data_IF_746544910254
#
_entry.id   IF_746544910254
#
_cell.length_a   1.000
_cell.length_b   1.000
_cell.length_c   1.000
_cell.angle_alpha   90.00
_cell.angle_beta   90.00
_cell.angle_gamma   90.00
#
_symmetry.space_group_name_H-M   'P 1'
#
loop_
_entity.id
_entity.type
_entity.pdbx_description
1 polymer ?
#
# COMPACT_ATOMS: atom_id res chain seq x y z
N UNK A 1 -6.17 -38.67 42.67
CA UNK A 1 -5.61 -37.55 42.28
C UNK A 1 -5.67 -37.04 41.31
N UNK A 2 -6.81 -36.47 40.90
CA UNK A 2 -6.69 -35.56 39.57
C UNK A 2 -6.08 -34.46 39.60
N UNK A 3 -4.30 -33.95 38.91
CA UNK A 3 -4.07 -32.59 39.21
C UNK A 3 -3.02 -32.83 37.82
N UNK A 4 -3.40 -33.47 36.42
CA UNK A 4 -2.70 -32.68 35.71
C UNK A 4 -3.02 -31.95 35.23
N UNK A 5 -2.46 -30.39 35.37
CA UNK A 5 -2.47 -29.06 35.30
C UNK A 5 -2.48 -29.29 33.92
N UNK A 6 -3.62 -29.19 33.13
CA UNK A 6 -3.32 -28.74 31.50
C UNK A 6 -2.82 -27.54 31.43
N UNK A 7 -1.44 -27.51 31.31
CA UNK A 7 -0.29 -26.81 30.54
C UNK A 7 -1.68 -25.61 29.68
N UNK A 8 -1.40 -24.30 30.65
CA UNK A 8 -2.05 -23.02 29.69
C UNK A 8 -1.34 -23.08 28.52
N UNK A 9 -2.36 -23.47 27.60
CA UNK A 9 -1.73 -23.06 26.04
C UNK A 9 -1.66 -21.91 25.80
N UNK A 10 -0.82 -21.13 24.96
CA UNK A 10 -0.82 -19.84 25.04
C UNK A 10 -1.14 -19.67 24.02
N UNK A 11 -2.15 -18.58 23.83
CA UNK A 11 -2.99 -18.13 22.35
C UNK A 11 -1.55 -18.00 21.24
N UNK A 12 -0.80 -17.31 21.58
CA UNK A 12 0.51 -17.75 20.69
C UNK A 12 1.16 -18.44 20.50
N UNK A 13 1.39 -20.08 20.64
CA UNK A 13 1.62 -21.28 20.79
C UNK A 13 0.54 -22.08 19.66
N UNK A 14 -0.37 -21.52 19.24
CA UNK A 14 -1.49 -21.93 18.25
C UNK A 14 -1.17 -21.99 16.96
N UNK A 15 -1.33 -22.62 16.50
CA UNK A 15 -1.04 -22.84 14.93
C UNK A 15 -1.15 -21.54 14.40
N UNK A 16 -1.27 -20.75 13.32
CA UNK A 16 -1.83 -19.12 12.80
C UNK A 16 -3.15 -20.04 12.07
N UNK A 17 -3.41 -20.99 11.29
CA UNK A 17 -4.94 -21.28 11.19
C UNK A 17 -5.95 -21.16 12.26
N UNK A 18 -5.94 -21.33 13.27
CA UNK A 18 -6.49 -21.62 14.37
C UNK A 18 -6.70 -20.32 14.77
N UNK A 19 -5.60 -19.48 15.04
CA UNK A 19 -5.67 -17.85 15.45
C UNK A 19 -6.31 -17.58 14.61
N UNK A 20 -6.35 -17.30 13.33
CA UNK A 20 -7.32 -16.67 12.47
C UNK A 20 -8.72 -17.18 12.18
N UNK A 21 -9.06 -18.63 12.86
CA UNK A 21 -10.31 -18.63 13.09
C UNK A 21 -10.93 -18.16 14.02
N UNK A 22 -10.35 -17.94 15.02
CA UNK A 22 -10.81 -17.65 16.72
C UNK A 22 -10.85 -15.96 16.89
N UNK A 23 -10.02 -15.27 16.06
CA UNK A 23 -9.87 -13.85 16.14
C UNK A 23 -10.92 -13.93 14.42
N UNK A 24 -11.84 -14.17 13.45
CA UNK A 24 -12.53 -14.50 12.40
C UNK A 24 -13.62 -14.62 12.91
N UNK A 25 -14.24 -15.37 14.06
CA UNK A 25 -15.11 -15.66 14.93
C UNK A 25 -15.06 -14.26 16.53
N UNK A 26 -14.36 -13.42 16.33
CA UNK A 26 -14.45 -12.30 17.31
C UNK A 26 -14.90 -11.53 16.64
N UNK A 27 -14.70 -11.19 15.17
CA UNK A 27 -15.36 -10.55 14.19
C UNK A 27 -16.86 -10.50 14.19
N UNK A 28 -17.37 -11.74 13.94
CA UNK A 28 -18.76 -11.96 14.18
C UNK A 28 -19.70 -11.40 15.33
N UNK A 29 -18.45 -11.60 16.78
CA UNK A 29 -19.45 -11.88 17.76
C UNK A 29 -19.41 -10.41 18.44
N UNK A 30 -18.33 -9.41 17.85
CA UNK A 30 -18.08 -8.10 18.92
C UNK A 30 -18.13 -7.55 17.79
N UNK A 31 -17.79 -7.55 16.34
CA UNK A 31 -17.39 -6.56 15.18
C UNK A 31 -15.83 -6.00 15.36
N UNK A 32 -15.52 -5.55 14.33
CA UNK A 32 -14.64 -5.21 13.15
C UNK A 32 -13.82 -3.98 14.76
N UNK A 33 -14.56 -3.14 14.53
CA UNK A 33 -14.30 -2.06 15.20
C UNK A 33 -13.69 -2.53 16.97
N UNK A 34 -14.79 -3.43 17.39
CA UNK A 34 -14.41 -3.62 18.92
C UNK A 34 -13.19 -4.49 18.82
N UNK A 35 -12.81 -5.40 18.21
CA UNK A 35 -11.81 -5.86 17.76
C UNK A 35 -10.47 -5.34 17.41
N UNK A 36 -10.55 -4.40 16.86
CA UNK A 36 -9.34 -3.34 16.47
C UNK A 36 -8.99 -2.52 17.92
N UNK A 37 -9.85 -2.61 18.68
CA UNK A 37 -9.56 -2.25 20.31
C UNK A 37 -8.70 -3.36 21.14
N UNK A 38 -8.68 -4.31 20.37
CA UNK A 38 -8.13 -5.20 21.30
C UNK A 38 -6.27 -5.62 20.84
N UNK A 39 -6.21 -4.74 19.72
CA UNK A 39 -4.70 -4.25 19.08
C UNK A 39 -4.30 -3.20 20.28
N UNK A 40 -4.38 -3.09 21.17
CA UNK A 40 -3.65 -2.49 22.46
C UNK A 40 -3.06 -3.73 23.32
N UNK A 41 -3.00 -4.30 23.41
CA UNK A 41 -2.48 -5.77 24.46
C UNK A 41 -1.01 -6.38 23.96
N UNK A 42 -0.66 -6.48 22.24
CA UNK A 42 0.01 -7.07 21.90
C UNK A 42 0.66 -6.82 20.72
N UNK A 43 1.33 -6.60 20.21
CA UNK A 43 2.31 -6.98 18.15
C UNK A 43 1.61 -8.34 18.01
N UNK A 44 1.37 -9.38 18.21
CA UNK A 44 1.00 -10.53 18.13
C UNK A 44 -0.18 -10.59 17.50
N UNK A 45 -1.22 -9.76 18.52
CA UNK A 45 -2.56 -9.73 18.47
C UNK A 45 -2.78 -8.78 17.26
N UNK A 46 -2.32 -7.77 17.18
CA UNK A 46 -1.88 -6.62 16.44
C UNK A 46 -2.05 -7.54 14.87
N UNK A 47 -0.79 -8.21 15.11
CA UNK A 47 -1.28 -9.18 13.18
C UNK A 47 -1.87 -10.30 13.47
N UNK A 48 -2.49 -10.63 14.35
CA UNK A 48 -3.94 -11.96 14.59
C UNK A 48 -4.88 -11.28 13.60
N UNK A 49 -5.62 -9.88 14.73
CA UNK A 49 -6.71 -8.98 13.98
C UNK A 49 -6.26 -8.44 12.59
N UNK A 50 -5.13 -8.20 12.46
CA UNK A 50 -5.01 -7.95 11.15
C UNK A 50 -5.12 -8.37 9.81
N UNK A 51 -4.56 -9.88 10.16
CA UNK A 51 -4.95 -11.44 9.49
C UNK A 51 -6.14 -11.52 9.30
N UNK A 52 -7.21 -11.63 10.11
CA UNK A 52 -8.23 -11.99 10.35
C UNK A 52 -9.41 -10.75 9.76
N UNK A 53 -9.27 -9.79 9.93
CA UNK A 53 -9.95 -8.38 9.04
C UNK A 53 -9.43 -8.74 7.45
N UNK A 54 -8.46 -8.92 6.86
CA UNK A 54 -8.19 -8.88 6.08
C UNK A 54 -8.24 -9.86 5.10
N UNK A 55 -8.11 -11.46 5.83
CA UNK A 55 -9.59 -12.78 5.64
C UNK A 55 -10.61 -12.46 5.18
N UNK A 56 -11.24 -11.62 6.30
CA UNK A 56 -12.78 -11.82 6.35
C UNK A 56 -13.15 -10.94 5.07
N UNK A 57 -12.91 -9.82 4.87
CA UNK A 57 -12.65 -8.75 3.48
C UNK A 57 -12.53 -9.51 1.90
N UNK A 58 -11.83 -10.37 2.00
CA UNK A 58 -11.29 -10.92 1.10
C UNK A 58 -12.59 -12.24 0.92
N UNK A 59 -12.95 -12.96 1.89
CA UNK A 59 -13.86 -14.14 1.46
C UNK A 59 -14.82 -14.02 1.99
N UNK A 60 -15.25 -13.17 2.61
CA UNK A 60 -16.79 -12.95 3.12
C UNK A 60 -17.50 -11.35 2.43
N UNK A 61 -17.80 -11.22 1.30
CA UNK A 61 -18.58 -10.02 0.88
C UNK A 61 -19.61 -9.77 1.83
N UNK A 62 -20.63 -10.22 2.38
CA UNK A 62 -21.77 -10.08 3.32
C UNK A 62 -20.74 -10.27 4.73
N UNK A 63 -19.89 -10.04 5.29
CA UNK A 63 -19.04 -10.55 6.16
C UNK A 63 -19.07 -9.24 7.49
N UNK A 64 -18.59 -9.30 8.27
CA UNK A 64 -18.63 -7.99 9.35
C UNK A 64 -17.80 -6.80 8.70
N UNK A 65 -16.98 -7.14 8.25
CA UNK A 65 -15.78 -6.13 7.23
C UNK A 65 -16.17 -5.47 6.43
N UNK A 66 -17.04 -6.58 5.52
CA UNK A 66 -17.40 -5.44 4.21
C UNK A 66 -18.73 -4.73 5.04
N UNK A 67 -19.21 -4.94 5.59
CA UNK A 67 -20.85 -4.43 6.31
C UNK A 67 -19.91 -2.94 6.70
N UNK A 68 -18.58 -2.99 7.47
CA UNK A 68 -17.91 -1.84 7.94
C UNK A 68 -17.89 -1.09 7.03
N UNK A 69 -16.96 -1.59 6.16
CA UNK A 69 -16.96 -0.82 4.69
C UNK A 69 -17.67 -0.10 4.25
N UNK A 70 -19.25 -0.66 3.57
CA UNK A 70 -20.12 -0.07 3.16
C UNK A 70 -20.64 0.70 4.14
N UNK A 71 -20.60 0.75 5.11
CA UNK A 71 -21.20 1.96 5.98
C UNK A 71 -20.02 3.26 6.44
N UNK A 72 -18.67 2.97 6.30
CA UNK A 72 -17.56 4.25 6.05
C UNK A 72 -17.90 4.69 5.13
N UNK A 73 -18.58 4.14 3.62
CA UNK A 73 -18.21 4.40 2.24
C UNK A 73 -19.68 5.42 2.24
N UNK A 74 -20.64 4.88 2.95
CA UNK A 74 -22.17 5.68 3.34
C UNK A 74 -22.04 6.91 3.40
N UNK A 75 -21.50 7.19 4.92
CA UNK A 75 -20.56 8.18 5.85
C UNK A 75 -19.74 8.76 5.58
N UNK A 76 -19.03 8.68 4.28
CA UNK A 76 -17.99 9.55 3.38
C UNK A 76 -16.96 9.48 4.31
N UNK A 77 -16.65 8.58 5.31
CA UNK A 77 -15.55 8.08 5.75
C UNK A 77 -14.59 7.21 5.52
N UNK A 78 -13.09 8.21 5.33
CA UNK A 78 -11.96 7.38 4.72
C UNK A 78 -11.43 6.07 5.83
N UNK A 79 -10.97 4.91 5.13
CA UNK A 79 -10.53 3.96 5.69
C UNK A 79 -8.60 4.27 6.02
N UNK A 80 -7.81 4.65 7.55
CA UNK A 80 -6.80 4.77 7.16
C UNK A 80 -5.88 4.05 5.86
N UNK A 81 -4.69 4.90 5.36
CA UNK A 81 -3.85 4.56 4.37
C UNK A 81 -3.28 3.26 4.53
N UNK A 82 -2.85 3.27 5.96
CA UNK A 82 -2.11 1.75 5.91
C UNK A 82 -3.19 0.21 6.05
N UNK A 83 -3.77 0.90 6.96
CA UNK A 83 -5.00 -0.65 6.42
C UNK A 83 -6.03 -0.85 5.01
N UNK A 84 -6.07 0.01 4.63
CA UNK A 84 -6.15 -0.26 2.86
C UNK A 84 -5.16 -0.49 2.10
N UNK A 85 -4.21 0.19 2.46
CA UNK A 85 -2.76 -0.85 2.13
C UNK A 85 -2.71 -2.47 2.28
N UNK A 86 -3.18 -3.07 3.59
CA UNK A 86 -3.54 -4.24 3.85
C UNK A 86 -4.49 -4.90 2.77
N UNK A 87 -5.60 -4.18 2.77
CA UNK A 87 -7.12 -4.96 2.02
C UNK A 87 -6.26 -5.15 0.60
N UNK A 88 -5.44 -4.07 0.25
CA UNK A 88 -5.11 -4.14 -1.76
C UNK A 88 -4.27 -5.50 -1.32
N UNK A 89 -3.28 -5.33 -0.58
CA UNK A 89 -2.09 -6.23 -0.50
C UNK A 89 -3.25 -7.88 -0.19
N UNK A 90 -4.18 -7.90 0.48
CA UNK A 90 -4.90 -9.35 0.78
C UNK A 90 -5.73 -9.40 -0.86
N UNK A 91 -6.44 -8.18 -1.44
CA UNK A 91 -7.04 -8.68 -2.90
C UNK A 91 -5.88 -9.35 -3.61
N UNK A 92 -5.26 -8.47 -4.13
CA UNK A 92 -4.05 -9.04 -5.09
C UNK A 92 -3.77 -10.44 -4.67
N UNK A 93 -3.76 -10.85 -3.35
CA UNK A 93 -3.00 -12.33 -3.46
C UNK A 93 -4.35 -13.33 -3.44
N UNK A 94 -5.55 -12.70 -3.10
CA UNK A 94 -7.13 -13.28 -3.21
C UNK A 94 -6.82 -13.43 -4.74
N UNK A 95 -7.32 -12.81 -5.51
CA UNK A 95 -7.36 -12.28 -6.95
C UNK A 95 -6.34 -11.71 -7.83
N UNK A 96 -5.56 -12.52 -8.85
CA UNK A 96 -4.66 -11.15 -8.83
C UNK A 96 -4.30 -10.62 -10.22
N UNK A 97 -5.64 -11.18 -11.19
CA UNK A 97 -6.17 -10.54 -11.98
C UNK A 97 -7.36 -9.67 -11.82
N UNK A 98 -7.62 -8.80 -11.13
CA UNK A 98 -8.05 -7.99 -10.68
C UNK A 98 -8.15 -6.90 -11.31
N UNK A 99 -8.98 -6.15 -12.62
CA UNK A 99 -8.49 -5.46 -13.70
C UNK A 99 -7.69 -4.04 -12.91
N UNK A 100 -8.27 -3.48 -11.62
CA UNK A 100 -8.08 -2.37 -11.10
C UNK A 100 -6.52 -2.35 -10.31
N UNK A 101 -6.11 -3.80 -10.22
CA UNK A 101 -4.79 -4.24 -9.19
C UNK A 101 -3.84 -5.18 -10.19
N UNK A 102 -4.22 -5.85 -11.21
CA UNK A 102 -3.29 -6.24 -11.89
C UNK A 102 -2.44 -5.77 -12.38
N UNK A 103 -2.27 -4.71 -12.92
CA UNK A 103 -0.86 -3.77 -12.95
C UNK A 103 0.13 -3.46 -11.92
N UNK A 104 -0.76 -3.67 -11.25
CA UNK A 104 -0.29 -3.45 -9.34
C UNK A 104 0.84 -4.94 -9.70
N UNK A 105 -0.32 -5.91 -9.67
CA UNK A 105 0.65 -6.97 -9.19
C UNK A 105 1.48 -7.87 -10.59
N UNK A 106 1.36 -7.10 -11.86
CA UNK A 106 2.28 -7.41 -12.28
C UNK A 106 3.71 -6.68 -12.05
N UNK A 107 3.71 -5.78 -11.55
CA UNK A 107 5.08 -4.29 -11.31
C UNK A 107 5.54 -5.16 -9.82
N UNK A 108 4.83 -6.08 -9.15
CA UNK A 108 5.59 -6.71 -8.10
C UNK A 108 5.91 -7.89 -8.54
N UNK A 109 5.49 -8.54 -9.46
CA UNK A 109 6.06 -9.65 -10.03
C UNK A 109 7.70 -9.04 -10.51
N UNK A 110 7.52 -7.98 -11.52
CA UNK A 110 8.62 -7.71 -11.78
C UNK A 110 9.49 -7.30 -10.91
N UNK A 111 9.56 -6.80 -10.06
CA UNK A 111 10.82 -6.61 -8.74
C UNK A 111 11.25 -7.48 -8.36
N UNK A 112 10.01 -8.77 -8.55
CA UNK A 112 10.75 -9.55 -7.59
C UNK A 112 11.49 -10.79 -8.37
N UNK A 113 11.05 -10.21 -10.11
CA UNK A 113 12.15 -11.35 -10.71
C UNK A 113 13.14 -10.72 -10.59
N UNK A 114 13.67 -9.49 -11.03
CA UNK A 114 14.95 -8.54 -10.90
C UNK A 114 15.51 -8.49 -9.94
N UNK A 115 15.30 -8.52 -8.66
CA UNK A 115 15.96 -8.88 -7.04
C UNK A 115 15.73 -9.96 -6.63
N UNK A 116 17.26 -10.29 -5.84
CA UNK A 116 17.44 -11.02 -5.04
C UNK A 116 16.96 -11.16 -3.62
N UNK A 117 15.71 -11.18 -3.40
CA UNK A 117 15.16 -11.12 -2.07
C UNK A 117 14.37 -12.32 -1.30
N UNK A 118 14.62 -12.18 -0.06
CA UNK A 118 13.64 -12.93 1.08
C UNK A 118 12.38 -13.15 0.60
N UNK A 119 11.09 -13.95 1.06
CA UNK A 119 9.92 -13.76 1.33
C UNK A 119 9.75 -12.91 2.13
N UNK A 120 10.11 -12.94 3.15
CA UNK A 120 9.78 -11.42 4.29
C UNK A 120 10.45 -10.43 3.56
N UNK A 121 11.18 -10.10 2.81
CA UNK A 121 11.54 -8.73 1.65
C UNK A 121 10.51 -8.19 0.80
N UNK A 122 10.49 -9.38 0.47
CA UNK A 122 8.92 -9.77 -0.91
C UNK A 122 7.75 -8.76 -0.31
N UNK A 123 7.20 -9.65 1.28
CA UNK A 123 6.14 -9.67 1.74
C UNK A 123 5.74 -7.86 2.10
N UNK A 124 7.22 -7.75 2.62
CA UNK A 124 7.30 -6.22 3.38
C UNK A 124 7.13 -5.35 2.20
N UNK A 125 7.90 -5.49 0.89
CA UNK A 125 7.82 -4.61 -0.23
C UNK A 125 6.48 -4.34 -1.19
N UNK A 126 6.00 -5.51 -1.50
CA UNK A 126 4.48 -5.81 -1.72
C UNK A 126 3.18 -4.64 -1.10
N UNK A 127 3.67 -4.95 0.26
CA UNK A 127 2.65 -4.42 1.18
C UNK A 127 3.60 -2.47 1.00
N UNK A 128 4.24 -2.60 1.03
CA UNK A 128 4.97 -0.88 0.91
C UNK A 128 4.37 0.18 -0.11
N UNK A 129 4.52 -1.07 -1.65
CA UNK A 129 3.70 -0.73 -2.77
C UNK A 129 2.23 -0.67 -2.79
N UNK A 130 1.47 -1.55 -1.60
CA UNK A 130 0.42 -1.27 -1.63
C UNK A 130 -0.36 -0.29 -0.93
N UNK A 131 0.67 -0.24 0.27
CA UNK A 131 0.63 1.42 1.04
C UNK A 131 0.71 2.62 0.48
N UNK A 132 1.44 2.52 -0.85
CA UNK A 132 2.02 4.15 -1.55
C UNK A 132 0.13 4.06 -2.06
N UNK A 133 0.17 3.17 -3.07
CA UNK A 133 -1.40 3.23 -3.76
C UNK A 133 -2.65 3.40 -2.95
N UNK A 134 -2.76 3.02 -2.13
CA UNK A 134 -4.11 3.15 -1.29
C UNK A 134 -4.60 4.58 -1.26
N UNK A 135 -3.72 5.95 -0.97
CA UNK A 135 -4.52 6.91 -1.41
C UNK A 135 -4.63 7.45 -2.61
N UNK A 136 -5.01 6.48 -3.51
CA UNK A 136 -5.49 6.89 -4.92
C UNK A 136 -6.81 6.05 -5.46
N UNK A 137 -7.20 5.02 -4.37
CA UNK A 137 -7.97 4.11 -4.17
C UNK A 137 -9.09 4.14 -3.18
N UNK A 138 -10.33 4.25 -3.70
CA UNK A 138 -11.82 3.90 -2.61
C UNK A 138 -11.93 3.06 -2.95
N UNK A 139 -13.16 2.78 -2.10
CA UNK A 139 -14.39 1.93 -2.41
C UNK A 139 -15.68 2.66 -3.08
N UNK A 140 -16.22 1.96 -4.06
CA UNK A 140 -17.55 2.36 -4.25
C UNK A 140 -18.40 1.75 -4.16
N UNK A 141 -19.97 2.46 -3.72
CA UNK A 141 -20.92 1.94 -3.06
C UNK A 141 -21.41 0.40 -3.07
N UNK A 142 -21.15 -0.21 -4.33
CA UNK A 142 -20.73 -1.62 -4.24
C UNK A 142 -20.24 -2.54 -3.61
N UNK A 143 -18.83 -2.08 -3.08
CA UNK A 143 -18.30 -2.41 -2.66
C UNK A 143 -16.88 -2.77 -3.40
N UNK A 144 -16.72 -2.84 -4.60
CA UNK A 144 -15.74 -2.88 -5.63
C UNK A 144 -14.35 -1.59 -5.41
N UNK A 145 -13.32 -1.79 -5.70
CA UNK A 145 -12.15 -0.77 -5.99
C UNK A 145 -12.35 0.20 -6.81
N UNK A 146 -12.08 1.39 -7.02
CA UNK A 146 -12.23 2.51 -7.95
C UNK A 146 -11.17 3.42 -7.64
N UNK A 147 -11.03 3.97 -8.79
CA UNK A 147 -9.69 5.30 -8.47
C UNK A 147 -10.37 6.36 -7.85
N UNK A 148 -9.65 7.34 -7.03
CA UNK A 148 -10.04 8.05 -5.88
C UNK A 148 -10.22 9.73 -7.45
N UNK A 149 -11.69 9.95 -7.75
CA UNK A 149 -12.20 10.93 -8.14
C UNK A 149 -11.48 12.29 -8.36
N UNK A 150 -10.73 12.63 -6.80
CA UNK A 150 -9.61 13.73 -6.46
C UNK A 150 -8.48 14.05 -7.64
N UNK A 151 -8.05 12.82 -7.47
CA UNK A 151 -6.63 13.00 -8.42
C UNK A 151 -7.09 12.86 -10.03
N UNK A 152 -7.87 12.42 -10.47
CA UNK A 152 -7.67 12.48 -12.17
C UNK A 152 -7.91 13.49 -12.64
N UNK A 153 -8.07 14.26 -12.41
CA UNK A 153 -8.26 16.02 -13.20
C UNK A 153 -7.45 16.47 -13.99
N UNK A 154 -6.17 15.53 -13.58
CA UNK A 154 -4.79 16.06 -14.61
C UNK A 154 -4.05 14.87 -15.16
N UNK A 155 -4.39 13.81 -15.62
CA UNK A 155 -3.78 12.51 -16.14
C UNK A 155 -3.27 12.89 -17.47
N UNK A 156 -2.26 13.49 -18.01
CA UNK A 156 -1.84 13.85 -19.37
C UNK A 156 -0.77 12.69 -19.29
N UNK A 157 -1.44 11.12 -19.51
CA UNK A 157 -0.36 10.45 -19.53
C UNK A 157 -0.44 9.77 -21.36
N UNK A 158 -0.02 9.66 -22.75
CA UNK A 158 -0.24 9.52 -23.71
C UNK A 158 -0.41 7.76 -24.04
N UNK A 159 -1.84 7.62 -23.99
CA UNK A 159 -2.11 6.44 -24.10
C UNK A 159 -1.30 4.89 -25.29
N UNK A 160 -0.62 4.41 -24.83
CA UNK A 160 0.09 2.81 -24.96
C UNK A 160 0.17 1.97 -23.49
N UNK A 161 -0.43 1.25 -23.42
CA UNK A 161 -0.86 -0.13 -22.66
C UNK A 161 0.57 -0.57 -21.91
N UNK A 162 1.98 -0.62 -23.03
CA UNK A 162 3.07 -1.02 -22.35
C UNK A 162 4.19 -0.17 -22.19
N UNK A 163 3.79 1.53 -22.06
CA UNK A 163 4.20 2.26 -21.60
C UNK A 163 3.60 1.83 -19.83
N UNK A 164 2.61 2.03 -19.50
CA UNK A 164 1.97 2.39 -18.44
C UNK A 164 2.41 1.62 -17.60
N UNK A 165 3.12 -0.29 -17.39
CA UNK A 165 3.67 -1.45 -16.88
C UNK A 165 4.75 -0.59 -16.48
N UNK A 166 5.97 0.18 -17.08
CA UNK A 166 7.04 0.96 -17.45
C UNK A 166 7.33 1.82 -16.52
N UNK A 167 5.98 2.68 -16.34
CA UNK A 167 5.77 3.69 -15.34
C UNK A 167 5.58 3.29 -14.11
N UNK A 168 4.58 2.00 -13.97
CA UNK A 168 4.49 1.42 -12.57
C UNK A 168 5.58 0.54 -11.84
N UNK A 169 6.69 0.08 -12.89
CA UNK A 169 7.87 -0.44 -12.41
C UNK A 169 8.86 0.22 -11.76
N UNK A 170 8.78 1.62 -12.98
CA UNK A 170 9.52 2.95 -12.02
C UNK A 170 9.45 3.25 -10.94
N UNK A 171 8.06 3.29 -10.93
CA UNK A 171 7.62 4.09 -9.63
C UNK A 171 7.73 2.84 -8.12
N UNK A 172 7.82 1.49 -8.74
CA UNK A 172 7.41 0.71 -8.02
C UNK A 172 8.95 0.35 -7.15
N UNK A 173 10.15 0.49 -8.11
CA UNK A 173 12.00 0.31 -8.04
C UNK A 173 11.84 1.77 -7.15
N UNK A 174 11.68 3.08 -7.17
CA UNK A 174 11.54 4.12 -6.10
C UNK A 174 11.11 3.34 -4.91
N UNK A 175 10.04 2.71 -4.51
CA UNK A 175 9.19 2.48 -3.14
C UNK A 175 10.17 1.36 -3.06
N UNK A 176 10.22 0.02 -3.87
CA UNK A 176 11.65 -0.54 -2.92
C UNK A 176 12.83 -0.14 -2.39
N UNK A 177 13.48 0.97 -3.59
CA UNK A 177 14.33 1.42 -3.15
C UNK A 177 15.55 0.46 -3.73
N UNK A 178 15.35 0.15 -5.11
CA UNK A 178 16.45 -0.67 -6.26
C UNK A 178 16.84 0.25 -7.12
N UNK A 179 17.72 0.56 -7.15
CA UNK A 179 18.33 1.82 -7.80
C UNK A 179 19.00 1.02 -9.13
N UNK A 180 19.35 -0.36 -8.84
CA UNK A 180 19.27 -0.89 -9.79
C UNK A 180 18.10 -1.93 -11.29
N UNK A 181 17.64 -1.09 -10.88
CA UNK A 181 16.33 -1.88 -11.44
C UNK A 181 15.85 -0.57 -12.39
N UNK A 182 15.69 0.87 -11.26
CA UNK A 182 15.24 1.74 -11.45
C UNK A 182 15.95 2.37 -12.77
N UNK A 183 17.46 2.20 -12.95
CA UNK A 183 18.64 2.39 -13.76
C UNK A 183 18.60 1.73 -15.19
N UNK A 184 17.88 0.63 -14.90
CA UNK A 184 18.18 -0.54 -15.82
C UNK A 184 16.49 -0.08 -16.67
N UNK A 185 15.35 0.46 -16.30
CA UNK A 185 13.91 0.72 -16.90
C UNK A 185 14.45 2.29 -17.58
N UNK A 186 15.39 2.78 -17.11
CA UNK A 186 15.28 4.40 -17.29
C UNK A 186 16.22 3.83 -18.79
N UNK A 187 17.27 3.14 -18.89
CA UNK A 187 18.37 3.20 -20.21
C UNK A 187 17.55 2.20 -21.07
N UNK A 188 16.57 1.41 -20.86
CA UNK A 188 15.59 0.65 -21.69
C UNK A 188 14.56 1.76 -22.41
N UNK A 189 13.82 2.47 -21.74
CA UNK A 189 12.69 3.29 -22.00
C UNK A 189 13.17 4.51 -22.83
N UNK A 190 13.62 4.81 -24.09
CA UNK A 190 13.80 5.93 -24.69
C UNK A 190 12.79 7.26 -24.84
N UNK A 191 13.18 8.23 -23.93
CA UNK A 191 12.27 9.56 -23.86
C UNK A 191 11.32 9.34 -22.78
N UNK A 192 11.51 8.41 -21.82
CA UNK A 192 10.77 8.52 -20.86
C UNK A 192 10.55 9.74 -19.67
N UNK A 193 9.16 10.04 -19.38
CA UNK A 193 8.79 11.32 -19.13
C UNK A 193 8.59 11.19 -17.29
N UNK A 194 9.86 11.94 -16.88
CA UNK A 194 9.68 11.69 -15.34
C UNK A 194 8.48 12.29 -14.42
N UNK A 195 8.31 13.43 -15.46
CA UNK A 195 7.33 14.62 -14.66
C UNK A 195 6.09 14.08 -14.63
N UNK A 196 5.44 13.04 -15.35
CA UNK A 196 3.90 12.49 -15.59
C UNK A 196 3.44 11.87 -14.28
N UNK A 197 2.18 12.65 -13.73
CA UNK A 197 1.61 11.80 -12.86
C UNK A 197 1.07 10.73 -13.25
N UNK A 198 1.90 9.25 -12.24
CA UNK A 198 1.32 8.30 -12.97
C UNK A 198 -0.33 7.67 -11.92
N UNK A 199 -1.21 6.76 -11.90
CA UNK A 199 -2.51 7.08 -11.49
C UNK A 199 -2.31 6.28 -10.74
N UNK A 200 -1.24 5.46 -10.03
CA UNK A 200 -1.35 4.87 -9.17
C UNK A 200 -0.25 5.11 -7.61
N UNK A 201 0.92 5.79 -8.30
CA UNK A 201 1.88 6.14 -8.02
C UNK A 201 2.21 7.92 -7.41
N UNK A 202 1.53 8.35 -8.35
CA UNK A 202 1.45 9.90 -8.74
C UNK A 202 3.19 10.07 -9.30
N UNK A 203 3.80 11.00 -9.08
CA UNK A 203 4.91 11.77 -9.89
C UNK A 203 6.03 10.95 -9.12
N UNK A 204 7.05 10.62 -9.57
CA UNK A 204 8.37 9.85 -9.20
C UNK A 204 9.22 10.74 -8.29
N UNK A 205 9.20 11.90 -8.73
CA UNK A 205 10.07 12.68 -7.29
C UNK A 205 9.37 12.93 -6.00
N UNK A 206 8.07 12.84 -6.58
CA UNK A 206 7.14 13.40 -4.82
C UNK A 206 7.22 11.84 -3.80
N UNK A 207 7.25 11.14 -4.56
CA UNK A 207 7.13 9.45 -4.32
C UNK A 207 8.71 9.09 -4.04
N UNK A 208 9.91 9.82 -3.99
CA UNK A 208 10.70 9.35 -3.92
C UNK A 208 11.30 10.26 -2.75
N UNK A 209 10.70 11.28 -2.10
CA UNK A 209 10.69 11.92 -1.16
C UNK A 209 9.67 11.66 0.00
N UNK A 210 9.08 10.88 -0.35
CA UNK A 210 7.37 10.60 0.86
C UNK A 210 8.61 9.08 1.15
N UNK A 211 9.05 8.63 0.15
CA UNK A 211 10.06 7.37 0.60
C UNK A 211 11.52 7.32 1.78
N UNK A 212 11.85 8.90 0.94
CA UNK A 212 13.21 9.03 1.78
C UNK A 212 14.16 8.51 0.84
N UNK A 213 13.91 8.37 -0.13
CA UNK A 213 15.13 8.20 -1.48
C UNK A 213 15.55 8.76 -2.01
N UNK A 214 16.98 9.23 -0.83
CA UNK A 214 17.61 10.75 -1.46
C UNK A 214 18.00 10.24 -3.00
N UNK A 215 18.35 9.52 -3.25
CA UNK A 215 19.29 8.72 -4.51
C UNK A 215 18.02 9.12 -5.90
N UNK A 216 17.36 8.48 -5.45
CA UNK A 216 16.35 8.45 -6.71
C UNK A 216 15.86 9.99 -6.64
N UNK A 217 16.08 10.83 -5.86
CA UNK A 217 15.93 12.25 -5.92
C UNK A 217 16.86 12.99 -6.36
N UNK A 218 17.76 12.56 -6.48
CA UNK A 218 19.05 13.35 -6.96
C UNK A 218 19.06 12.72 -8.24
N UNK A 219 18.79 11.48 -8.93
CA UNK A 219 18.66 11.08 -10.25
C UNK A 219 17.60 12.12 -10.99
N UNK A 220 16.25 11.87 -10.48
CA UNK A 220 15.65 12.64 -11.18
C UNK A 220 15.66 14.04 -10.95
N UNK A 221 16.10 14.81 -10.04
CA UNK A 221 16.42 16.15 -10.34
C UNK A 221 17.62 16.52 -11.43
N UNK A 222 18.21 15.82 -11.59
CA UNK A 222 19.77 15.35 -12.38
C UNK A 222 18.99 15.37 -13.78
N UNK A 223 18.33 14.88 -14.07
CA UNK A 223 17.36 14.43 -15.49
C UNK A 223 17.05 15.54 -16.17
N UNK A 224 16.70 16.59 -15.49
CA UNK A 224 16.17 18.09 -15.84
C UNK A 224 14.35 18.14 -16.10
N UNK A 225 14.01 16.75 -15.87
CA UNK A 225 12.60 16.68 -16.29
C UNK A 225 11.84 16.35 -14.88
N UNK A 226 12.11 16.97 -13.82
CA UNK A 226 11.27 16.52 -12.27
C UNK A 226 11.19 18.07 -12.08
N UNK A 227 9.69 18.85 -11.85
CA UNK A 227 9.32 20.16 -11.33
C UNK A 227 9.21 19.96 -10.03
N UNK A 228 9.41 20.17 -9.19
CA UNK A 228 9.59 20.44 -7.72
C UNK A 228 8.82 21.42 -7.72
N UNK A 229 8.41 22.43 -8.23
CA UNK A 229 7.39 23.31 -7.76
C UNK A 229 5.21 22.98 -7.86
N UNK A 230 5.31 21.65 -8.06
CA UNK A 230 4.13 20.81 -8.33
C UNK A 230 3.43 20.57 -7.52
N UNK A 231 2.82 20.74 -6.36
CA UNK A 231 2.35 20.24 -5.10
C UNK A 231 1.31 19.05 -5.62
N UNK A 232 1.55 17.82 -5.71
CA UNK A 232 0.65 16.81 -5.54
C UNK A 232 -0.47 16.82 -4.52
N UNK A 233 -1.66 16.93 -4.66
CA UNK A 233 -2.59 16.80 -3.32
C UNK A 233 -2.98 15.32 -2.74
N UNK A 234 -1.49 14.99 -2.37
CA UNK A 234 -1.75 13.82 -1.21
C UNK A 234 -2.42 14.11 -0.49
N UNK A 235 -3.79 13.16 0.11
CA UNK A 235 -4.77 13.31 0.80
C UNK A 235 -4.18 12.31 2.19
N UNK A 236 -2.75 13.28 2.85
CA UNK A 236 -2.25 12.24 3.43
C UNK A 236 -2.99 12.83 5.05
N UNK A 237 -3.12 12.29 6.11
CA UNK A 237 -3.37 12.37 7.60
C UNK A 237 -2.87 13.76 8.33
N UNK A 238 -1.43 14.03 7.36
CA UNK A 238 -1.19 15.38 7.62
C UNK A 238 -1.76 16.37 7.54
N UNK A 239 -2.05 17.64 8.28
CA UNK A 239 -2.54 18.80 8.10
C UNK A 239 -1.72 19.30 7.71
N UNK A 240 -2.92 19.94 6.45
CA UNK A 240 -3.06 20.93 4.81
C UNK A 240 -1.83 22.34 5.44
N UNK A 241 -1.01 22.17 6.31
CA UNK A 241 0.11 23.25 6.55
C UNK A 241 1.71 22.98 6.62
N UNK A 242 2.08 21.74 6.36
CA UNK A 242 3.17 21.04 7.05
C UNK A 242 3.84 20.87 5.28
N UNK A 243 4.24 21.91 4.37
CA UNK A 243 5.63 21.48 4.18
C UNK A 243 6.78 20.71 4.57
N UNK A 244 7.45 19.76 3.87
CA UNK A 244 7.87 18.36 4.91
C UNK A 244 9.36 18.79 4.94
N UNK A 245 9.31 19.21 6.03
CA UNK A 245 10.68 19.23 6.87
C UNK A 245 11.03 18.18 7.42
N UNK A 246 11.81 17.33 6.58
CA UNK A 246 12.14 16.29 7.34
C UNK A 246 13.79 16.80 7.73
N UNK A 247 13.90 16.15 8.84
CA UNK A 247 15.60 16.33 9.86
C UNK A 247 15.58 14.40 9.55
N UNK A 248 16.16 14.34 8.27
CA UNK A 248 17.12 13.38 8.44
C UNK A 248 18.17 13.36 8.27
N UNK A 249 19.17 13.37 8.90
CA UNK A 249 20.87 13.45 9.13
C UNK A 249 21.33 14.17 8.13
N UNK A 250 22.14 15.41 8.31
CA UNK A 250 22.78 15.91 7.35
C UNK A 250 22.48 16.38 5.52
N UNK A 251 21.54 14.77 4.82
CA UNK A 251 21.16 15.86 3.31
C UNK A 251 19.94 15.53 2.95
N UNK A 252 18.91 16.61 2.58
CA UNK A 252 18.17 17.00 1.83
C UNK A 252 16.69 17.91 2.68
N UNK A 253 17.28 18.62 2.47
CA UNK A 253 15.97 20.07 2.64
C UNK A 253 15.28 19.95 1.18
N UNK A 254 14.16 19.12 0.95
CA UNK A 254 13.75 19.66 -0.72
C UNK A 254 12.15 20.47 -0.14
N UNK A 255 12.21 21.67 -0.22
CA UNK A 255 11.17 22.55 -0.72
C UNK A 255 10.80 22.34 -1.94
N UNK A 256 9.22 21.25 -1.89
CA UNK A 256 8.86 21.59 -2.93
C UNK A 256 7.56 22.64 -2.78
N UNK A 257 7.81 23.76 -3.46
CA UNK A 257 7.25 24.60 -3.22
C UNK A 257 5.93 24.59 -4.18
#
# INVERSE_FOLDING_TARGET
MVSSLMSITKIYELPQELVCLLFDQILYTVGPVEALKLCTVSNFFNNAILSAICLNYVNDSSGPVNNLIKSLVFHRKHVKTHLMGHFIHAQIKKEPEIPILSPINRTIQYICQHSSQTDEQVSQMSYQICKTIANRLCWKEDGTLDFSTNFYRNSSVPTSLDTDDAYHALSAAIVAGNIEIFRSLLSSIPNIKLNVDNEYFGRPLHLSALWGRTEFVHILLAMGGADPGFIQQIFSPWPRKHFCWYHFGDTIRIVLL
#
